data_IF_478124466669
#
_entry.id   IF_478124466669
#
_cell.length_a   1.000
_cell.length_b   1.000
_cell.length_c   1.000
_cell.angle_alpha   90.00
_cell.angle_beta   90.00
_cell.angle_gamma   90.00
#
_symmetry.space_group_name_H-M   'P 1'
#
loop_
_entity.id
_entity.type
_entity.pdbx_description
1 polymer ?
#
# COMPACT_ATOMS: atom_id res chain seq x y z
N UNK A 1 -6.47 -22.95 -30.37
CA UNK A 1 -6.26 -22.22 -29.03
C UNK A 1 -7.09 -20.73 -29.00
N UNK A 2 -7.83 -20.50 -28.09
CA UNK A 2 -8.75 -19.47 -28.11
C UNK A 2 -7.19 -18.67 -27.53
N UNK A 3 -7.47 -17.37 -27.57
CA UNK A 3 -6.27 -16.11 -27.19
C UNK A 3 -7.19 -15.20 -25.94
N UNK A 4 -6.45 -15.78 -24.60
CA UNK A 4 -7.11 -14.81 -23.51
C UNK A 4 -6.85 -13.31 -23.42
N UNK A 5 -7.29 -13.04 -23.61
CA UNK A 5 -7.39 -11.20 -23.18
C UNK A 5 -7.43 -11.26 -21.02
N UNK A 6 -6.77 -10.69 -20.86
CA UNK A 6 -6.78 -10.52 -19.37
C UNK A 6 -6.79 -9.07 -18.94
N UNK A 7 -6.68 -8.06 -20.20
CA UNK A 7 -6.99 -6.21 -19.44
C UNK A 7 -7.09 -5.48 -21.12
N UNK A 8 -7.70 -4.33 -20.84
CA UNK A 8 -7.60 -3.32 -22.02
C UNK A 8 -6.42 -3.48 -22.52
N UNK A 9 -5.02 -2.91 -21.60
CA UNK A 9 -3.95 -2.83 -22.72
C UNK A 9 -3.78 -4.10 -23.71
N UNK A 10 -4.30 -5.19 -23.11
CA UNK A 10 -3.73 -6.63 -23.86
C UNK A 10 -4.70 -6.45 -25.59
N UNK A 11 -3.82 -5.88 -26.51
CA UNK A 11 -4.56 -5.76 -27.50
C UNK A 11 -4.76 -7.14 -28.43
N UNK A 12 -6.17 -7.69 -28.55
CA UNK A 12 -6.26 -8.71 -29.10
C UNK A 12 -5.71 -9.37 -30.62
N UNK A 13 -5.20 -10.18 -30.93
CA UNK A 13 -4.33 -10.76 -32.35
C UNK A 13 -5.78 -10.15 -33.72
N UNK A 14 -5.60 -9.53 -34.45
CA UNK A 14 -7.08 -9.68 -35.59
C UNK A 14 -7.04 -10.97 -35.84
N UNK A 15 -8.46 -11.52 -36.15
CA UNK A 15 -8.59 -12.77 -36.94
C UNK A 15 -8.53 -14.06 -35.71
N UNK A 16 -8.44 -13.77 -34.69
CA UNK A 16 -8.37 -14.89 -33.49
C UNK A 16 -9.44 -14.63 -32.77
N UNK A 17 -10.23 -16.19 -32.48
CA UNK A 17 -11.13 -16.73 -31.11
C UNK A 17 -10.15 -16.19 -29.95
N UNK A 18 -10.84 -14.96 -28.89
CA UNK A 18 -11.03 -14.80 -27.54
C UNK A 18 -11.73 -15.19 -26.70
N UNK A 19 -11.20 -15.53 -25.08
CA UNK A 19 -11.83 -15.13 -23.94
C UNK A 19 -11.33 -14.32 -23.20
N UNK A 20 -12.00 -13.68 -22.58
CA UNK A 20 -11.72 -11.86 -21.71
C UNK A 20 -11.87 -12.73 -20.38
N UNK A 21 -10.76 -12.35 -19.70
CA UNK A 21 -10.68 -12.56 -18.24
C UNK A 21 -11.53 -11.88 -17.22
N UNK A 22 -12.42 -10.84 -17.70
CA UNK A 22 -13.40 -10.57 -16.85
C UNK A 22 -14.16 -9.08 -17.96
N UNK A 23 -14.92 -8.66 -17.46
CA UNK A 23 -15.59 -7.14 -17.85
C UNK A 23 -14.76 -6.20 -18.01
N UNK A 24 -13.49 -5.99 -17.41
CA UNK A 24 -12.77 -4.85 -17.14
C UNK A 24 -11.73 -5.43 -18.26
N UNK A 25 -11.90 -6.04 -18.89
CA UNK A 25 -11.24 -5.96 -20.26
C UNK A 25 -11.89 -5.23 -21.54
N UNK A 26 -12.58 -4.52 -20.88
CA UNK A 26 -13.87 -3.83 -22.42
C UNK A 26 -13.50 -1.98 -21.57
N UNK A 27 -13.57 -1.43 -22.88
CA UNK A 27 -13.41 0.36 -22.61
C UNK A 27 -14.63 0.86 -22.27
N UNK A 28 -15.85 0.44 -22.53
CA UNK A 28 -16.75 0.93 -22.05
C UNK A 28 -17.40 0.07 -21.02
N UNK A 29 -18.64 0.24 -19.74
CA UNK A 29 -19.45 -0.59 -18.77
C UNK A 29 -20.18 -1.07 -20.26
N UNK A 30 -20.35 -2.89 -20.27
CA UNK A 30 -20.76 -3.54 -20.97
C UNK A 30 -21.90 -3.93 -20.68
N UNK A 31 -23.35 -2.55 -20.25
CA UNK A 31 -24.54 -2.75 -20.17
C UNK A 31 -25.21 -3.20 -21.74
N UNK A 32 -25.35 -4.34 -21.70
CA UNK A 32 -25.68 -5.08 -23.27
C UNK A 32 -25.13 -5.21 -24.52
N UNK A 33 -23.58 -5.91 -24.11
CA UNK A 33 -23.14 -7.04 -25.25
C UNK A 33 -24.31 -8.58 -25.28
N UNK A 34 -25.25 -7.99 -26.27
CA UNK A 34 -25.90 -8.98 -26.76
C UNK A 34 -24.91 -9.39 -28.04
N UNK A 35 -24.25 -10.66 -27.95
CA UNK A 35 -23.14 -11.04 -29.14
C UNK A 35 -22.29 -12.13 -28.46
N UNK A 36 -22.10 -12.99 -28.65
CA UNK A 36 -20.82 -14.29 -28.95
C UNK A 36 -19.64 -13.77 -28.37
N UNK A 37 -19.40 -13.07 -27.47
CA UNK A 37 -17.68 -12.99 -26.30
C UNK A 37 -18.20 -13.83 -25.50
N UNK A 38 -16.60 -15.02 -25.48
CA UNK A 38 -16.79 -15.74 -23.97
C UNK A 38 -15.85 -14.89 -22.90
N UNK A 39 -16.72 -14.65 -22.30
CA UNK A 39 -16.06 -13.96 -20.61
C UNK A 39 -15.99 -14.43 -19.67
N UNK A 40 -15.50 -14.69 -19.11
CA UNK A 40 -14.60 -15.86 -17.78
C UNK A 40 -15.12 -15.08 -16.77
N UNK A 41 -16.29 -15.98 -15.87
CA UNK A 41 -16.74 -15.40 -14.54
C UNK A 41 -16.27 -15.08 -13.83
N UNK A 42 -16.50 -13.84 -12.56
CA UNK A 42 -15.76 -12.96 -11.67
C UNK A 42 -16.14 -14.05 -10.90
N UNK A 43 -14.35 -14.18 -10.36
CA UNK A 43 -14.48 -15.61 -9.53
C UNK A 43 -14.77 -15.31 -7.92
N UNK A 44 -15.31 -14.14 -7.73
CA UNK A 44 -15.70 -14.06 -6.44
C UNK A 44 -17.10 -13.66 -6.34
N UNK A 45 -17.83 -14.08 -7.53
CA UNK A 45 -19.14 -14.27 -7.49
C UNK A 45 -19.96 -14.97 -6.38
N UNK A 46 -19.24 -16.20 -6.47
CA UNK A 46 -19.43 -16.73 -4.82
C UNK A 46 -18.96 -16.25 -3.20
N UNK A 47 -20.30 -15.88 -2.49
CA UNK A 47 -19.62 -15.14 -1.36
C UNK A 47 -18.77 -16.27 -0.38
N UNK A 48 -19.58 -17.23 0.11
CA UNK A 48 -18.39 -18.16 0.63
C UNK A 48 -17.28 -18.28 -0.14
N UNK A 49 -17.39 -18.92 -0.77
CA UNK A 49 -15.52 -18.58 -1.56
C UNK A 49 -15.06 -17.37 -1.45
N UNK A 50 -15.45 -15.88 -1.86
CA UNK A 50 -14.79 -14.89 -1.02
C UNK A 50 -14.73 -14.87 0.32
N UNK A 51 -15.47 -15.34 1.11
CA UNK A 51 -15.32 -15.53 2.72
C UNK A 51 -14.14 -16.25 3.40
N UNK A 52 -13.86 -17.45 2.20
CA UNK A 52 -13.15 -18.62 2.80
C UNK A 52 -11.63 -17.93 2.10
N UNK A 53 -11.41 -17.16 1.24
CA UNK A 53 -10.24 -16.56 0.57
C UNK A 53 -9.65 -15.36 1.49
N UNK A 54 -10.72 -14.74 1.55
CA UNK A 54 -10.39 -13.33 2.86
C UNK A 54 -9.66 -14.02 3.82
N UNK A 55 -10.26 -14.97 4.95
CA UNK A 55 -9.97 -15.37 5.86
C UNK A 55 -8.22 -16.33 5.41
N UNK A 56 -8.30 -16.61 4.71
CA UNK A 56 -6.94 -17.41 4.31
C UNK A 56 -6.17 -16.49 4.12
N UNK A 57 -6.13 -15.15 3.67
CA UNK A 57 -5.37 -14.15 3.17
C UNK A 57 -4.91 -13.27 4.19
N UNK A 58 -5.89 -12.98 5.31
CA UNK A 58 -6.04 -12.71 6.50
C UNK A 58 -4.78 -13.35 7.65
N UNK A 59 -5.01 -14.69 7.82
CA UNK A 59 -4.32 -15.02 8.35
C UNK A 59 -3.02 -15.53 8.12
N UNK A 60 -2.52 -15.73 6.79
CA UNK A 60 -1.26 -15.11 5.93
C UNK A 60 -0.69 -13.68 6.33
N UNK A 61 -1.15 -12.96 6.15
CA UNK A 61 -0.97 -11.22 5.95
C UNK A 61 0.17 -11.01 6.97
N UNK A 62 -0.12 -11.29 8.18
CA UNK A 62 1.12 -11.22 9.18
C UNK A 62 1.91 -11.34 9.45
N UNK A 63 2.62 -12.81 8.97
CA UNK A 63 3.60 -13.95 8.27
C UNK A 63 4.03 -13.08 7.25
N UNK A 64 3.36 -13.05 6.23
CA UNK A 64 4.08 -12.50 4.90
C UNK A 64 4.60 -11.09 4.92
N UNK A 65 3.99 -10.49 5.97
CA UNK A 65 4.21 -9.12 6.28
C UNK A 65 5.99 -8.79 7.13
N UNK A 66 5.74 -10.15 8.38
CA UNK A 66 7.14 -9.90 9.17
C UNK A 66 8.45 -10.48 8.25
N UNK A 67 8.32 -11.46 7.08
CA UNK A 67 9.18 -11.97 5.98
C UNK A 67 9.57 -10.34 5.40
N UNK A 68 8.29 -9.62 4.71
CA UNK A 68 8.85 -7.96 4.07
C UNK A 68 9.58 -7.44 4.89
N UNK A 69 9.31 -7.53 6.29
CA UNK A 69 9.93 -6.23 7.33
C UNK A 69 11.52 -6.85 7.55
N UNK A 70 11.77 -8.68 7.65
CA UNK A 70 12.72 -8.95 7.42
C UNK A 70 14.19 -8.26 6.44
N UNK A 71 13.01 -8.93 4.98
CA UNK A 71 13.49 -8.15 3.66
C UNK A 71 14.27 -6.83 4.11
N UNK A 72 13.34 -6.00 4.20
CA UNK A 72 13.69 -4.43 4.45
C UNK A 72 15.06 -4.01 5.19
N UNK A 73 14.63 -4.16 6.66
CA UNK A 73 15.56 -4.50 7.42
C UNK A 73 17.25 -4.97 6.90
N UNK A 74 17.31 -6.45 6.34
CA UNK A 74 18.46 -6.86 5.46
C UNK A 74 18.58 -6.24 4.35
N UNK A 75 17.75 -5.11 3.92
CA UNK A 75 18.35 -4.05 2.50
C UNK A 75 18.91 -3.10 2.89
N UNK A 76 18.02 -2.70 4.04
CA UNK A 76 18.84 -1.93 4.49
C UNK A 76 20.31 -1.38 5.62
N UNK A 77 20.20 -2.60 6.55
CA UNK A 77 21.49 -3.02 7.59
C UNK A 77 20.91 -2.04 8.39
N UNK A 78 19.40 -2.04 8.58
CA UNK A 78 18.64 -1.99 9.83
C UNK A 78 18.14 -3.20 10.89
N UNK A 79 17.69 -2.74 12.14
CA UNK A 79 17.14 -3.69 13.10
C UNK A 79 16.05 -2.70 13.47
N UNK A 80 14.78 -2.24 13.00
CA UNK A 80 13.74 -1.40 13.35
C UNK A 80 12.71 -2.50 13.18
N UNK A 81 11.40 -2.37 14.17
CA UNK A 81 10.60 -3.00 14.69
C UNK A 81 9.88 -3.52 13.41
N UNK A 82 8.87 -4.40 13.39
CA UNK A 82 7.55 -4.62 12.91
C UNK A 82 6.75 -3.10 12.79
N UNK A 83 6.37 -2.47 14.21
CA UNK A 83 5.13 -1.42 13.97
C UNK A 83 5.92 -0.34 12.71
N UNK A 84 7.49 0.29 13.37
CA UNK A 84 8.10 1.23 12.58
C UNK A 84 7.80 0.83 10.83
N UNK A 85 8.11 -0.34 10.75
CA UNK A 85 7.93 -0.60 9.01
C UNK A 85 6.04 -0.88 8.74
N UNK A 86 5.74 -1.26 9.61
CA UNK A 86 3.88 -1.09 9.23
C UNK A 86 3.31 0.74 9.11
N UNK A 87 4.13 1.75 10.17
CA UNK A 87 3.69 2.80 10.20
C UNK A 87 3.78 3.00 8.38
N UNK A 88 5.27 2.92 7.72
CA UNK A 88 5.54 3.44 6.38
C UNK A 88 4.99 2.34 5.35
N UNK A 89 4.49 1.26 5.75
CA UNK A 89 4.37 0.51 4.50
C UNK A 89 3.10 -0.56 4.74
N UNK A 90 2.59 -0.43 5.86
CA UNK A 90 1.79 -1.67 5.96
C UNK A 90 0.33 -1.52 4.86
N UNK A 91 -0.24 -0.35 5.07
CA UNK A 91 -0.99 0.05 4.02
C UNK A 91 -1.31 -0.32 2.42
N UNK A 92 0.19 0.11 1.79
CA UNK A 92 0.26 -0.20 0.72
C UNK A 92 1.04 -1.70 0.26
N UNK A 93 1.32 -2.53 1.88
CA UNK A 93 1.32 -4.17 1.40
C UNK A 93 0.06 -4.87 1.54
N UNK A 94 -0.82 -4.65 1.97
CA UNK A 94 -2.35 -5.16 2.85
C UNK A 94 -2.62 -4.60 1.12
N UNK A 95 -2.93 -3.86 0.14
CA UNK A 95 -3.37 -3.04 -0.79
C UNK A 95 -2.65 -4.45 -2.27
N UNK A 96 -1.61 -4.12 -1.72
CA UNK A 96 -1.25 -5.11 -3.21
C UNK A 96 -1.01 -6.79 -2.77
N UNK A 97 -0.98 -7.05 -1.59
CA UNK A 97 -1.65 -8.57 -1.28
C UNK A 97 -2.76 -8.80 -1.71
N UNK A 98 -3.62 -8.08 -1.44
CA UNK A 98 -5.19 -8.04 -2.44
C UNK A 98 -5.31 -8.25 -3.58
N UNK A 99 -4.62 -7.14 -3.66
CA UNK A 99 -4.80 -6.58 -5.59
C UNK A 99 -3.72 -8.26 -6.16
N UNK A 100 -2.93 -8.46 -5.98
CA UNK A 100 -2.01 -9.47 -6.57
C UNK A 100 -2.55 -11.35 -6.37
N UNK A 101 -3.31 -11.46 -5.03
CA UNK A 101 -4.16 -12.59 -4.78
C UNK A 101 -5.36 -12.27 -5.66
N UNK A 102 -5.80 -11.56 -6.18
CA UNK A 102 -7.10 -11.33 -6.44
C UNK A 102 -6.58 -11.97 -7.98
N UNK A 103 -5.46 -11.52 -8.81
CA UNK A 103 -4.84 -11.67 -10.14
C UNK A 103 -4.54 -12.80 -9.81
N UNK A 104 -3.57 -13.61 -9.18
CA UNK A 104 -3.53 -14.89 -9.50
C UNK A 104 -4.40 -15.72 -9.21
N UNK A 105 -5.42 -15.71 -8.39
CA UNK A 105 -6.59 -16.70 -8.32
C UNK A 105 -7.36 -16.59 -9.13
N UNK A 106 -7.49 -15.26 -9.61
CA UNK A 106 -8.14 -15.18 -11.37
C UNK A 106 -7.04 -15.73 -12.66
N UNK A 107 -6.33 -15.97 -12.65
CA UNK A 107 -5.31 -17.04 -13.71
C UNK A 107 -5.40 -18.47 -13.62
N UNK A 108 -5.19 -18.72 -11.98
CA UNK A 108 -5.36 -19.99 -11.21
C UNK A 108 -6.89 -21.04 -11.44
N UNK A 109 -7.92 -20.28 -11.35
CA UNK A 109 -9.33 -20.73 -11.89
C UNK A 109 -9.46 -21.12 -13.34
N UNK A 110 -8.46 -19.83 -14.22
CA UNK A 110 -9.01 -19.81 -15.71
C UNK A 110 -8.39 -20.87 -16.26
N UNK A 111 -6.89 -21.40 -15.72
CA UNK A 111 -6.40 -22.77 -16.28
C UNK A 111 -7.23 -23.47 -15.91
N UNK A 112 -7.78 -23.83 -14.56
CA UNK A 112 -8.48 -25.00 -14.35
C UNK A 112 -9.80 -24.92 -15.58
N UNK A 113 -10.21 -24.04 -15.54
CA UNK A 113 -11.56 -23.77 -16.91
C UNK A 113 -11.26 -24.28 -18.03
N UNK A 114 -9.91 -23.72 -18.56
CA UNK A 114 -9.78 -23.86 -19.76
C UNK A 114 -7.72 -24.13 -20.21
N UNK A 115 -7.95 -25.03 -21.45
CA UNK A 115 -6.37 -25.94 -21.19
C UNK A 115 -5.67 -25.72 -22.55
N UNK A 116 -6.85 -24.99 -23.26
CA UNK A 116 -6.40 -24.79 -24.94
C UNK A 116 -6.18 -23.17 -24.43
N UNK A 117 -5.44 -22.89 -24.58
CA UNK A 117 -5.77 -21.12 -24.35
C UNK A 117 -4.06 -20.56 -25.13
N UNK A 118 -4.35 -19.17 -25.30
CA UNK A 118 -2.67 -18.58 -25.96
C UNK A 118 -2.95 -17.35 -25.08
N UNK A 119 -1.78 -17.18 -25.10
CA UNK A 119 -1.64 -15.46 -24.27
C UNK A 119 -0.31 -14.98 -24.52
N UNK A 120 -0.17 -13.53 -24.41
CA UNK A 120 0.48 -12.54 -24.26
C UNK A 120 1.03 -12.15 -23.17
N UNK A 121 2.61 -12.82 -22.81
CA UNK A 121 3.06 -11.51 -21.83
C UNK A 121 3.56 -9.93 -22.29
N UNK A 122 3.05 -9.39 -21.36
CA UNK A 122 4.46 -8.01 -21.47
C UNK A 122 5.58 -8.53 -21.44
N UNK A 123 6.20 -7.59 -21.71
CA UNK A 123 7.91 -8.19 -21.73
C UNK A 123 8.37 -7.83 -20.63
N UNK A 124 9.45 -8.14 -19.90
CA UNK A 124 9.85 -7.69 -18.98
C UNK A 124 10.66 -5.97 -19.04
N UNK A 125 11.24 -5.81 -20.27
CA UNK A 125 11.87 -4.60 -20.56
C UNK A 125 10.93 -3.35 -20.26
N UNK A 126 9.73 -3.66 -20.66
CA UNK A 126 8.51 -2.98 -20.42
C UNK A 126 7.73 -2.65 -19.11
N UNK A 127 8.65 -3.30 -17.79
CA UNK A 127 7.90 -3.50 -16.99
C UNK A 127 8.22 -1.81 -15.90
N UNK A 128 7.21 -1.49 -15.62
CA UNK A 128 7.44 -0.06 -14.78
C UNK A 128 7.01 -0.12 -13.34
N UNK A 129 8.56 -0.25 -11.94
CA UNK A 129 8.31 -0.17 -11.57
C UNK A 129 8.05 1.36 -10.79
N UNK A 130 7.05 1.26 -9.47
CA UNK A 130 6.48 2.53 -9.12
C UNK A 130 7.62 3.66 -7.91
N UNK A 131 7.62 4.50 -8.28
CA UNK A 131 8.56 5.27 -7.52
C UNK A 131 8.14 5.70 -6.00
N UNK A 132 6.53 5.61 -5.91
CA UNK A 132 5.95 5.93 -4.26
C UNK A 132 5.39 4.87 -4.12
N UNK A 133 4.65 5.10 -3.23
CA UNK A 133 3.39 3.94 -2.79
C UNK A 133 1.94 5.19 -3.35
N UNK A 134 2.21 5.80 -3.71
CA UNK A 134 0.97 6.90 -4.17
C UNK A 134 0.96 7.03 -5.74
N UNK A 135 2.27 6.50 -6.41
CA UNK A 135 2.29 6.32 -8.19
C UNK A 135 1.59 4.61 -8.01
N UNK A 136 1.81 4.31 -7.29
CA UNK A 136 1.74 2.38 -6.98
C UNK A 136 0.05 2.78 -7.00
N UNK A 137 -0.56 3.26 -6.39
CA UNK A 137 -1.54 3.36 -5.86
C UNK A 137 -3.01 4.04 -7.35
N UNK A 138 -2.35 5.10 -7.61
CA UNK A 138 -2.96 5.88 -9.21
C UNK A 138 -2.37 4.92 -10.00
N UNK A 139 -1.58 4.70 -10.54
CA UNK A 139 -1.49 3.48 -11.38
C UNK A 139 -2.31 2.24 -11.33
N UNK A 140 -2.33 1.61 -10.74
CA UNK A 140 -2.99 0.22 -10.66
C UNK A 140 -4.97 0.81 -10.58
N UNK A 141 -5.06 2.19 -9.75
CA UNK A 141 -6.92 1.93 -10.10
C UNK A 141 -7.32 2.67 -11.36
N UNK A 142 -5.92 3.28 -11.75
CA UNK A 142 -6.18 4.34 -13.50
C UNK A 142 -5.76 3.72 -14.62
N UNK A 143 -4.96 2.53 -14.40
CA UNK A 143 -4.27 2.37 -15.93
C UNK A 143 -4.18 0.63 -15.84
N UNK A 144 -4.54 0.26 -17.04
CA UNK A 144 -4.53 -1.05 -17.15
C UNK A 144 -3.19 -1.83 -17.46
N UNK A 145 -2.40 -1.43 -17.73
CA UNK A 145 -0.97 -1.42 -17.63
C UNK A 145 -0.17 -1.91 -16.67
N UNK A 146 -0.35 -1.73 -15.31
CA UNK A 146 -0.18 -2.39 -14.67
C UNK A 146 -0.52 -3.88 -14.08
N UNK A 147 -1.89 -3.81 -14.37
CA UNK A 147 -2.73 -4.70 -13.99
C UNK A 147 -1.87 -5.84 -15.14
N UNK A 148 -1.71 -5.51 -16.41
CA UNK A 148 -1.11 -6.05 -17.57
C UNK A 148 0.03 -6.94 -16.88
N UNK A 149 0.63 -6.36 -16.16
CA UNK A 149 2.18 -6.62 -15.64
C UNK A 149 2.30 -7.14 -14.87
N UNK A 150 0.96 -7.31 -13.55
CA UNK A 150 0.76 -8.60 -12.79
C UNK A 150 0.40 -9.70 -12.90
N UNK A 151 -0.32 -9.54 -14.19
CA UNK A 151 -0.54 -11.06 -15.29
C UNK A 151 0.27 -12.07 -15.42
N UNK A 152 0.87 -10.76 -16.16
CA UNK A 152 2.62 -11.51 -16.95
C UNK A 152 3.63 -11.74 -15.77
N UNK A 153 3.43 -11.34 -14.81
CA UNK A 153 4.45 -11.63 -13.68
C UNK A 153 3.93 -13.59 -13.42
N UNK A 154 2.81 -13.31 -12.84
CA UNK A 154 2.04 -14.43 -12.67
C UNK A 154 2.35 -15.32 -13.79
N UNK A 155 2.56 -14.91 -15.18
CA UNK A 155 1.85 -16.53 -16.18
C UNK A 155 3.34 -16.71 -16.52
N UNK A 156 4.55 -16.03 -16.18
CA UNK A 156 6.16 -16.17 -16.76
C UNK A 156 6.62 -15.58 -15.33
N UNK A 157 6.84 -16.72 -14.59
CA UNK A 157 8.12 -16.61 -13.30
C UNK A 157 9.43 -16.32 -13.57
N UNK A 158 9.67 -16.22 -15.05
CA UNK A 158 10.88 -16.51 -15.09
C UNK A 158 11.52 -14.51 -15.68
N UNK A 159 11.08 -13.82 -15.26
CA UNK A 159 10.63 -12.59 -15.82
C UNK A 159 12.23 -11.91 -15.45
N UNK A 160 12.53 -11.93 -14.49
CA UNK A 160 13.85 -11.79 -13.73
C UNK A 160 14.57 -11.76 -14.35
N UNK A 161 15.16 -12.75 -15.13
CA UNK A 161 16.35 -13.25 -15.91
C UNK A 161 16.40 -12.26 -16.76
N UNK A 162 14.95 -11.55 -17.18
CA UNK A 162 15.42 -10.21 -18.23
C UNK A 162 15.82 -9.11 -17.63
N UNK A 163 15.84 -8.82 -16.42
CA UNK A 163 15.66 -7.55 -15.97
C UNK A 163 16.84 -6.84 -15.22
N UNK A 164 16.76 -6.02 -15.94
CA UNK A 164 18.52 -5.19 -15.32
C UNK A 164 18.68 -4.36 -13.58
N UNK A 165 19.84 -4.57 -13.00
CA UNK A 165 19.72 -4.42 -12.04
C UNK A 165 21.23 -3.35 -11.78
N UNK A 166 21.56 -2.72 -11.27
CA UNK A 166 22.52 -1.58 -10.70
C UNK A 166 23.18 -1.65 -9.37
N UNK A 167 24.23 -2.06 -9.66
CA UNK A 167 25.25 -2.16 -8.12
C UNK A 167 25.42 -1.02 -7.73
N UNK A 168 24.60 0.04 -6.78
CA UNK A 168 24.91 1.77 -6.64
C UNK A 168 25.52 1.53 -5.25
N UNK A 169 26.55 1.99 -4.92
CA UNK A 169 26.83 2.46 -3.68
C UNK A 169 26.54 3.71 -3.46
N UNK A 170 25.50 4.06 -2.31
CA UNK A 170 25.15 5.49 -2.07
C UNK A 170 26.67 6.39 -0.63
N UNK A 171 27.17 7.18 -1.15
CA UNK A 171 28.17 7.46 -0.31
C UNK A 171 27.30 9.25 -0.02
N UNK A 172 27.67 9.07 1.76
CA UNK A 172 26.27 9.97 2.20
C UNK A 172 27.03 10.16 4.04
N UNK A 173 27.37 11.26 3.85
CA UNK A 173 28.13 11.84 5.03
C UNK A 173 27.39 13.02 6.15
N UNK A 174 27.09 12.88 7.43
CA UNK A 174 26.35 13.50 8.21
C UNK A 174 26.64 12.95 9.64
N UNK A 175 25.77 14.24 10.11
CA UNK A 175 26.54 14.24 11.61
C UNK A 175 24.69 14.45 12.37
N UNK A 176 24.91 14.19 13.91
CA UNK A 176 23.95 14.03 14.71
C UNK A 176 22.23 14.19 14.74
N UNK A 177 21.24 13.97 15.17
CA UNK A 177 20.31 14.77 15.17
C UNK A 177 19.55 16.20 16.45
N UNK A 178 18.88 16.67 15.97
CA UNK A 178 17.92 17.66 17.10
C UNK A 178 16.98 17.25 17.22
N UNK A 179 16.43 16.59 18.77
CA UNK A 179 15.00 16.33 19.39
C UNK A 179 15.05 17.22 19.86
N UNK A 180 13.54 17.86 19.65
CA UNK A 180 12.39 18.41 20.63
C UNK A 180 11.58 17.84 20.81
N UNK A 181 11.18 17.77 22.45
CA UNK A 181 9.81 17.95 22.92
C UNK A 181 8.16 18.09 22.47
N UNK A 182 8.07 18.38 21.30
CA UNK A 182 6.69 18.64 20.41
C UNK A 182 5.63 17.92 19.76
N UNK A 183 4.91 18.01 19.77
CA UNK A 183 3.07 17.67 19.37
C UNK A 183 3.15 18.15 17.68
N UNK A 184 3.11 17.12 16.81
CA UNK A 184 2.68 17.45 15.78
C UNK A 184 1.07 17.28 15.12
N UNK A 185 0.81 17.52 14.90
CA UNK A 185 -0.73 17.78 14.03
C UNK A 185 -0.67 17.54 12.73
N UNK A 186 -0.86 16.97 12.18
CA UNK A 186 -0.76 16.31 10.68
C UNK A 186 -2.13 16.09 10.14
N UNK A 187 -2.35 16.58 8.77
CA UNK A 187 -3.23 16.89 8.19
C UNK A 187 -4.06 16.02 8.74
N UNK A 188 -5.55 17.30 9.24
CA UNK A 188 -6.65 16.35 9.80
C UNK A 188 -7.62 17.26 8.75
N UNK A 189 -7.99 16.40 7.72
CA UNK A 189 -8.39 17.33 6.70
C UNK A 189 -9.85 17.37 6.65
N UNK A 190 -10.39 15.93 7.55
CA UNK A 190 -12.00 16.54 8.00
C UNK A 190 -11.94 16.90 9.48
N UNK A 191 -10.89 18.10 9.77
CA UNK A 191 -11.71 19.00 11.13
C UNK A 191 -11.54 20.15 10.51
N UNK A 192 -12.23 21.05 10.65
CA UNK A 192 -12.94 22.62 10.49
C UNK A 192 -11.28 23.26 10.88
N UNK A 193 -10.90 24.36 10.05
CA UNK A 193 -9.79 25.08 10.25
C UNK A 193 -9.43 25.78 12.09
N UNK A 194 -10.78 26.24 12.20
CA UNK A 194 -11.11 26.64 13.53
C UNK A 194 -10.68 25.38 14.62
N UNK A 195 -11.32 24.39 14.46
CA UNK A 195 -10.70 23.19 15.74
C UNK A 195 -9.35 22.72 15.19
N UNK A 196 -8.46 22.72 14.70
CA UNK A 196 -7.74 22.53 14.81
C UNK A 196 -6.72 23.58 15.32
N UNK A 197 -7.17 24.98 15.28
CA UNK A 197 -6.87 25.85 15.59
C UNK A 197 -6.86 26.26 17.18
N UNK A 198 -8.29 25.56 17.65
CA UNK A 198 -8.47 25.75 19.03
C UNK A 198 -8.14 24.64 19.41
N UNK A 199 -7.56 23.23 19.16
CA UNK A 199 -6.93 22.24 19.50
C UNK A 199 -5.66 23.02 19.72
N UNK A 200 -4.85 23.73 18.78
CA UNK A 200 -3.82 23.99 18.88
C UNK A 200 -3.61 24.87 20.49
N UNK A 201 -4.85 25.78 20.47
CA UNK A 201 -4.76 27.04 20.97
C UNK A 201 -4.43 26.51 22.83
N UNK A 202 -5.63 25.45 22.86
CA UNK A 202 -5.24 24.43 24.40
C UNK A 202 -4.43 23.68 24.49
N UNK A 203 -3.42 23.57 23.02
CA UNK A 203 -1.85 22.69 23.76
C UNK A 203 -1.19 23.74 23.89
N UNK A 204 -1.08 25.44 22.99
CA UNK A 204 -0.59 25.87 23.27
C UNK A 204 0.87 25.84 22.34
N UNK A 205 2.48 26.04 22.49
CA UNK A 205 3.55 26.07 21.97
C UNK A 205 4.16 24.87 21.80
N UNK A 206 3.20 24.08 22.65
CA UNK A 206 3.16 22.31 22.14
C UNK A 206 3.02 21.57 21.04
N UNK A 207 2.34 22.03 20.43
CA UNK A 207 1.62 21.53 19.25
C UNK A 207 1.94 22.80 17.51
N UNK A 208 2.52 22.43 16.88
CA UNK A 208 2.45 22.49 15.55
C UNK A 208 1.68 21.70 14.59
N UNK A 209 1.44 22.69 13.85
CA UNK A 209 0.68 22.15 12.15
C UNK A 209 1.54 22.09 11.38
N UNK A 210 2.06 20.16 10.98
CA UNK A 210 2.90 20.16 9.86
C UNK A 210 1.96 19.43 8.80
N UNK A 211 2.07 20.38 7.71
CA UNK A 211 2.00 19.75 6.17
C UNK A 211 3.43 19.70 5.57
N UNK A 212 3.64 18.61 5.13
CA UNK A 212 4.22 18.40 4.07
C UNK A 212 3.67 18.41 2.77
N UNK A 213 4.16 19.97 2.31
CA UNK A 213 4.16 20.15 0.98
C UNK A 213 4.93 18.65 0.09
N UNK A 214 5.15 18.10 -1.04
CA UNK A 214 5.84 17.17 -1.50
C UNK A 214 7.33 17.52 -1.31
N UNK A 215 8.02 17.06 -0.58
CA UNK A 215 9.56 16.87 -0.76
C UNK A 215 9.61 16.54 -2.07
N UNK A 216 9.88 17.07 -3.51
CA UNK A 216 9.62 17.22 -4.42
C UNK A 216 10.53 15.82 -5.20
N UNK A 217 9.29 15.58 -6.11
CA UNK A 217 9.28 13.78 -6.18
C UNK A 217 11.12 13.81 -7.33
N UNK A 218 11.66 14.59 -7.71
CA UNK A 218 12.43 14.84 -8.38
C UNK A 218 14.13 14.61 -7.50
N UNK A 219 13.75 14.82 -6.00
CA UNK A 219 14.45 14.63 -5.20
C UNK A 219 15.30 13.48 -4.80
N UNK A 220 14.59 12.37 -4.95
CA UNK A 220 14.57 10.91 -4.70
C UNK A 220 13.67 9.75 -5.93
N UNK A 221 14.13 10.45 -7.47
CA UNK A 221 13.49 9.82 -8.42
C UNK A 221 14.92 8.88 -8.71
N UNK A 222 14.48 7.65 -8.55
CA UNK A 222 15.57 6.71 -9.31
C UNK A 222 15.42 6.13 -10.19
N UNK A 223 16.04 5.97 -11.18
CA UNK A 223 15.99 5.60 -12.86
C UNK A 223 16.28 3.71 -13.16
N UNK A 224 17.38 3.30 -11.50
CA UNK A 224 17.45 2.04 -11.76
C UNK A 224 16.55 1.15 -10.57
N UNK A 225 16.68 0.04 -11.26
CA UNK A 225 16.72 -0.89 -10.20
C UNK A 225 17.80 -1.54 -9.14
N UNK A 226 17.94 -1.16 -7.84
CA UNK A 226 18.68 -1.82 -6.76
C UNK A 226 19.18 -3.57 -7.30
N UNK A 227 20.19 -4.15 -6.72
CA UNK A 227 20.68 -5.33 -6.84
C UNK A 227 20.05 -6.01 -5.62
N UNK A 228 19.89 -4.99 -4.57
CA UNK A 228 19.19 -5.28 -2.98
C UNK A 228 17.56 -6.22 -3.23
N UNK A 229 16.72 -5.60 -4.26
CA UNK A 229 15.79 -6.21 -4.78
C UNK A 229 15.75 -7.96 -4.62
N UNK A 230 16.74 -8.28 -4.98
CA UNK A 230 16.85 -9.78 -5.17
C UNK A 230 17.08 -10.39 -4.15
N UNK A 231 16.70 -9.71 -2.47
CA UNK A 231 16.35 -10.16 -1.08
C UNK A 231 15.23 -10.62 -1.41
N UNK A 232 14.34 -10.12 -2.29
CA UNK A 232 12.64 -10.73 -1.90
C UNK A 232 12.70 -12.46 -2.24
N UNK A 233 13.80 -12.62 -3.34
CA UNK A 233 13.91 -14.00 -3.94
C UNK A 233 14.39 -15.13 -2.59
N UNK A 234 14.88 -14.19 -1.36
CA UNK A 234 15.22 -15.88 -0.44
C UNK A 234 14.13 -16.37 0.19
N UNK A 235 13.01 -15.51 -0.12
CA UNK A 235 11.78 -16.51 0.41
C UNK A 235 11.82 -17.32 -0.02
N UNK A 236 11.67 -17.48 -1.30
CA UNK A 236 12.26 -18.87 -2.66
C UNK A 236 12.32 -20.29 -2.02
N UNK A 237 13.94 -19.71 -1.28
CA UNK A 237 14.56 -20.65 -1.18
C UNK A 237 13.72 -21.32 0.21
N UNK A 238 13.13 -21.28 0.99
CA UNK A 238 12.40 -21.70 2.45
C UNK A 238 10.95 -22.20 2.46
N UNK A 239 9.85 -21.61 1.80
CA UNK A 239 8.63 -21.81 1.50
C UNK A 239 8.26 -23.04 0.23
N UNK A 240 7.51 -23.34 0.43
CA UNK A 240 6.57 -24.05 -0.65
C UNK A 240 5.19 -23.63 -1.54
N UNK A 241 4.66 -22.57 -1.13
CA UNK A 241 3.45 -22.21 -1.30
C UNK A 241 3.54 -21.47 -2.58
N UNK A 242 2.53 -21.93 -3.53
CA UNK A 242 2.95 -20.95 -5.32
C UNK A 242 2.99 -19.80 -5.32
N UNK A 243 1.70 -19.34 -4.64
CA UNK A 243 0.88 -18.24 -4.52
C UNK A 243 2.08 -16.89 -3.80
N UNK A 244 2.48 -17.72 -2.37
CA UNK A 244 3.68 -16.60 -1.85
C UNK A 244 5.04 -16.73 -2.63
N UNK A 245 5.32 -18.10 -3.43
CA UNK A 245 6.42 -17.33 -4.25
C UNK A 245 6.34 -16.28 -5.11
N UNK A 246 5.41 -16.36 -5.82
CA UNK A 246 5.49 -15.66 -7.08
C UNK A 246 4.45 -14.11 -6.69
N UNK A 247 4.11 -13.94 -5.14
CA UNK A 247 3.78 -13.03 -4.74
C UNK A 247 5.42 -12.09 -3.98
N UNK A 248 6.21 -12.92 -3.69
CA UNK A 248 7.74 -12.38 -3.41
C UNK A 248 8.91 -11.92 -4.33
N UNK A 249 8.77 -13.11 -5.28
CA UNK A 249 9.18 -12.48 -6.63
C UNK A 249 8.27 -11.59 -7.83
N UNK A 250 6.90 -10.92 -7.17
CA UNK A 250 6.78 -9.80 -8.10
C UNK A 250 7.15 -8.40 -7.22
N UNK A 251 7.29 -8.39 -6.06
CA UNK A 251 7.81 -7.66 -4.84
C UNK A 251 9.36 -6.93 -5.14
N UNK A 252 9.53 -7.84 -6.15
CA UNK A 252 11.01 -7.48 -6.84
C UNK A 252 11.32 -6.31 -7.73
N UNK A 253 9.81 -6.58 -8.49
CA UNK A 253 9.69 -5.21 -9.69
C UNK A 253 8.70 -4.57 -8.83
N UNK A 254 7.66 -4.34 -7.69
CA UNK A 254 6.66 -3.57 -8.11
C UNK A 254 6.71 -3.14 -6.49
N UNK A 255 7.98 -3.40 -5.87
CA UNK A 255 8.08 -2.50 -4.39
C UNK A 255 8.56 -1.15 -5.26
N UNK A 256 7.54 -0.02 -4.08
CA UNK A 256 8.12 1.50 -4.77
C UNK A 256 9.76 1.70 -4.43
N UNK A 257 9.99 2.00 -5.18
CA UNK A 257 11.82 2.51 -5.33
C UNK A 257 12.12 3.67 -3.84
N UNK A 258 10.88 4.01 -3.57
CA UNK A 258 11.21 5.21 -2.21
C UNK A 258 11.68 4.08 -1.24
N UNK A 259 11.20 2.67 -1.15
CA UNK A 259 11.46 1.79 0.01
C UNK A 259 12.37 0.87 -0.40
N UNK A 260 13.57 1.04 -1.45
CA UNK A 260 14.15 0.53 -1.47
C UNK A 260 15.66 1.39 -2.37
N UNK A 261 15.20 1.90 -3.02
CA UNK A 261 16.75 2.73 -3.76
C UNK A 261 17.03 3.83 -2.92
N UNK A 262 15.31 5.23 -2.85
CA UNK A 262 15.52 5.85 -2.10
C UNK A 262 15.37 6.37 -0.75
N UNK A 263 15.09 5.12 -0.11
CA UNK A 263 14.96 5.42 2.06
C UNK A 263 15.71 5.36 2.47
N UNK A 264 16.90 5.39 2.48
CA UNK A 264 18.05 5.95 3.23
C UNK A 264 18.00 7.19 2.95
N UNK A 265 18.60 7.09 1.97
CA UNK A 265 18.54 8.86 1.38
C UNK A 265 17.63 10.08 2.39
N UNK A 266 16.47 9.73 1.78
CA UNK A 266 15.00 9.90 2.16
C UNK A 266 14.74 9.96 3.66
N UNK A 267 15.08 9.09 4.55
CA UNK A 267 15.17 9.32 5.69
C UNK A 267 16.17 9.67 6.67
N UNK A 268 17.46 9.90 6.02
CA UNK A 268 18.73 11.22 6.76
C UNK A 268 18.39 11.86 6.51
N UNK A 269 17.39 12.47 5.62
CA UNK A 269 17.05 13.91 5.39
C UNK A 269 15.84 14.36 6.08
N UNK A 270 14.83 13.40 6.38
CA UNK A 270 14.03 13.30 7.76
C UNK A 270 14.64 13.82 9.46
N UNK A 271 15.27 12.95 9.26
CA UNK A 271 16.10 13.04 10.70
C UNK A 271 17.30 14.21 10.61
N UNK A 272 17.49 14.66 9.62
CA UNK A 272 18.86 16.31 10.14
C UNK A 272 17.67 17.46 9.47
N UNK A 273 16.93 17.24 9.00
CA UNK A 273 16.25 18.21 8.87
C UNK A 273 14.87 18.58 9.11
N UNK A 274 14.12 17.85 9.96
CA UNK A 274 12.81 17.79 10.43
C UNK A 274 13.10 17.43 11.70
N UNK A 275 12.13 18.22 13.05
CA UNK A 275 12.23 17.99 14.12
C UNK A 275 11.00 16.89 14.63
N UNK A 276 11.56 15.82 14.78
CA UNK A 276 11.03 14.85 15.89
C UNK A 276 10.03 14.66 16.62
N UNK A 277 8.65 14.33 16.57
CA UNK A 277 7.64 14.92 17.66
C UNK A 277 8.00 14.00 18.58
N UNK A 278 7.27 13.92 19.95
CA UNK A 278 7.13 13.03 20.72
C UNK A 278 5.27 12.30 21.08
N UNK A 279 4.61 13.53 19.94
CA UNK A 279 3.52 13.06 19.74
C UNK A 279 2.98 13.17 18.07
N UNK A 280 2.32 12.53 17.83
CA UNK A 280 1.96 12.77 16.01
C UNK A 280 0.38 12.37 16.28
N UNK A 281 -0.22 13.66 15.75
CA UNK A 281 -1.78 12.99 15.07
C UNK A 281 -2.06 13.35 13.74
N UNK A 282 -2.70 12.47 13.32
CA UNK A 282 -3.58 12.90 11.99
C UNK A 282 -5.07 11.88 12.19
N UNK A 283 -5.33 12.06 10.49
CA UNK A 283 -6.56 11.45 10.22
C UNK A 283 -5.97 10.58 9.06
N UNK A 284 -5.02 11.22 8.38
CA UNK A 284 -5.29 10.99 6.63
C UNK A 284 -3.45 10.49 6.55
N UNK A 285 -2.66 11.02 6.88
CA UNK A 285 -1.26 11.76 6.31
C UNK A 285 -0.65 9.97 6.56
N UNK A 286 -1.03 9.04 7.69
CA UNK A 286 -0.37 7.80 7.43
C UNK A 286 -0.96 6.83 6.29
N UNK A 287 -2.03 7.86 4.95
CA UNK A 287 -2.08 7.50 3.85
C UNK A 287 -1.05 7.54 2.82
N UNK A 288 -1.32 9.16 2.71
CA UNK A 288 -1.05 9.97 1.54
C UNK A 288 0.61 10.55 1.69
N UNK A 289 1.11 10.40 2.36
CA UNK A 289 2.79 11.21 2.75
C UNK A 289 3.45 10.33 3.44
N UNK A 290 4.08 10.17 2.07
CA UNK A 290 5.44 9.42 2.78
C UNK A 290 6.46 10.13 3.59
N UNK A 291 6.33 11.20 3.78
CA UNK A 291 7.25 12.40 4.54
C UNK A 291 6.81 12.10 5.80
N UNK A 292 5.41 11.99 6.30
CA UNK A 292 4.93 11.90 7.49
C UNK A 292 4.70 10.73 8.08
N UNK A 293 4.94 9.75 6.96
CA UNK A 293 4.87 8.10 7.55
C UNK A 293 5.98 7.86 8.14
N UNK A 294 7.46 8.60 7.74
CA UNK A 294 8.61 8.42 8.55
C UNK A 294 9.09 9.48 9.64
N UNK A 295 8.16 10.38 9.72
CA UNK A 295 8.74 11.04 10.82
C UNK A 295 7.76 10.74 12.22
N UNK A 296 6.78 10.01 11.45
CA UNK A 296 5.74 9.37 12.40
C UNK A 296 6.96 8.08 13.19
N UNK A 297 7.03 7.28 11.81
CA UNK A 297 7.98 5.78 12.61
C UNK A 297 9.15 6.46 13.22
N UNK A 298 9.75 7.20 13.21
CA UNK A 298 11.07 7.72 13.58
C UNK A 298 10.45 8.35 15.11
N UNK A 299 9.47 8.89 15.14
CA UNK A 299 8.59 9.38 16.50
C UNK A 299 8.31 8.10 17.28
N UNK A 300 8.06 6.79 16.55
CA UNK A 300 7.87 5.50 17.31
C UNK A 300 8.98 5.45 17.83
N UNK A 301 10.35 5.09 17.13
CA UNK A 301 11.61 4.67 17.59
C UNK A 301 12.08 4.99 18.92
N UNK A 302 11.90 6.60 18.86
CA UNK A 302 12.11 7.30 19.91
C UNK A 302 11.23 7.29 21.40
N UNK A 303 10.49 6.34 21.29
CA UNK A 303 9.61 6.40 22.62
C UNK A 303 7.88 7.39 22.24
N UNK A 304 8.58 8.23 21.14
CA UNK A 304 7.10 8.93 21.01
C UNK A 304 5.62 8.21 20.88
N UNK A 305 4.94 8.64 20.40
CA UNK A 305 2.89 7.80 20.50
C UNK A 305 2.42 8.65 19.12
N UNK A 306 1.61 7.63 18.71
CA UNK A 306 0.66 8.12 17.54
C UNK A 306 -1.06 7.54 17.99
N UNK A 307 -1.34 8.87 17.05
CA UNK A 307 -3.30 9.09 17.69
C UNK A 307 -2.92 8.84 16.53
N UNK A 308 -4.10 8.15 15.67
CA UNK A 308 -4.85 7.89 14.39
C UNK A 308 -6.36 8.33 14.12
N UNK A 309 -7.31 8.67 13.68
CA UNK A 309 -8.54 8.81 13.73
C UNK A 309 -9.22 8.44 12.63
N UNK A 310 -10.36 8.10 12.24
CA UNK A 310 -11.14 7.70 11.51
C UNK A 310 -11.00 8.82 10.24
N UNK A 311 -10.97 8.38 9.22
CA UNK A 311 -11.19 9.48 7.79
C UNK A 311 -12.08 9.12 6.85
N UNK A 312 -12.64 8.13 6.64
CA UNK A 312 -13.78 7.63 5.82
C UNK A 312 -15.35 7.04 6.76
N UNK A 313 -16.35 7.11 5.78
CA UNK A 313 -17.53 6.45 6.34
C UNK A 313 -17.71 5.27 6.62
N UNK A 314 -16.70 4.05 5.73
CA UNK A 314 -16.87 2.76 5.42
C UNK A 314 -16.22 2.19 6.99
N UNK A 315 -16.04 2.70 7.99
CA UNK A 315 -15.55 1.78 8.71
C UNK A 315 -16.23 0.99 9.65
N UNK A 316 -15.38 -0.68 9.36
CA UNK A 316 -16.56 -1.92 10.02
C UNK A 316 -17.77 -1.67 9.46
N UNK A 317 -17.79 -1.93 8.20
CA UNK A 317 -19.10 -1.75 7.29
C UNK A 317 -18.57 -3.20 6.41
N UNK A 318 -17.72 -3.77 6.42
CA UNK A 318 -16.78 -4.81 5.55
C UNK A 318 -16.72 -5.73 6.53
N UNK A 319 -17.02 -6.77 7.13
CA UNK A 319 -16.16 -8.40 7.19
C UNK A 319 -15.11 -8.35 7.73
N UNK A 320 -13.77 -8.09 6.69
CA UNK A 320 -12.66 -7.64 6.94
C UNK A 320 -12.19 -6.13 6.52
N UNK A 321 -11.94 -5.51 7.00
CA UNK A 321 -11.33 -4.23 7.59
C UNK A 321 -9.89 -4.17 7.23
N UNK A 322 -9.29 -4.19 6.24
CA UNK A 322 -7.54 -4.30 6.72
C UNK A 322 -7.17 -2.89 6.96
N UNK A 323 -7.79 -1.86 6.01
CA UNK A 323 -7.03 -0.29 6.82
C UNK A 323 -7.43 0.12 8.12
N UNK A 324 -8.64 -0.29 8.19
CA UNK A 324 -8.82 -0.10 10.04
C UNK A 324 -8.21 -1.23 10.70
N UNK A 325 -7.85 -1.73 10.86
CA UNK A 325 -7.16 -2.88 11.30
C UNK A 325 -5.77 -2.64 11.15
N UNK A 326 -4.86 -1.92 9.89
CA UNK A 326 -3.58 -1.84 10.15
C UNK A 326 -3.49 -0.45 10.91
N UNK A 327 -4.65 0.72 11.03
CA UNK A 327 -4.80 1.44 11.68
C UNK A 327 -4.82 1.50 13.31
N UNK A 328 -5.59 0.67 13.26
CA UNK A 328 -5.61 0.74 15.09
C UNK A 328 -4.98 0.17 15.89
N UNK A 329 -4.02 -1.29 14.92
CA UNK A 329 -3.08 -1.80 15.26
C UNK A 329 -1.92 -0.95 15.46
N UNK A 330 -1.49 0.16 14.94
CA UNK A 330 -0.22 0.83 14.70
C UNK A 330 -0.28 1.80 15.65
N UNK A 331 -1.43 2.90 15.80
CA UNK A 331 -1.23 3.65 16.89
C UNK A 331 -1.61 3.36 18.50
N UNK A 332 -1.24 4.61 19.13
CA UNK A 332 -1.46 4.45 20.23
C UNK A 332 -2.78 4.71 21.13
N UNK A 333 -3.85 5.39 20.74
CA UNK A 333 -5.21 5.86 20.33
C UNK A 333 -5.76 5.97 19.20
N UNK A 334 -6.92 5.26 19.20
CA UNK A 334 -7.73 5.95 17.79
C UNK A 334 -8.99 6.18 17.87
N UNK A 335 -9.21 6.70 17.30
CA UNK A 335 -10.77 7.95 17.26
C UNK A 335 -11.53 7.56 15.85
N UNK A 336 -12.58 6.77 16.82
CA UNK A 336 -13.65 6.14 15.74
C UNK A 336 -14.74 7.29 15.65
N UNK A 337 -15.79 6.84 14.74
CA UNK A 337 -17.17 8.30 14.91
C UNK A 337 -18.06 7.18 15.15
N UNK A 338 -18.05 6.54 15.84
CA UNK A 338 -19.39 6.15 17.46
C UNK A 338 -19.44 4.89 17.51
N UNK A 339 -18.73 4.01 16.62
CA UNK A 339 -19.26 2.16 16.24
C UNK A 339 -18.16 1.64 17.08
N UNK A 340 -17.16 2.39 18.03
CA UNK A 340 -16.31 1.94 18.91
C UNK A 340 -16.97 1.34 20.16
N UNK A 341 -16.95 0.08 20.71
CA UNK A 341 -17.19 -0.56 21.63
C UNK A 341 -16.55 0.64 22.90
N UNK A 342 -17.71 0.54 24.40
CA UNK A 342 -17.46 1.11 25.14
C UNK A 342 -16.31 0.76 25.74
N UNK A 343 -15.66 -0.52 25.75
CA UNK A 343 -15.01 -1.28 26.64
C UNK A 343 -13.99 -1.39 26.72
N UNK A 344 -13.54 -0.55 25.48
CA UNK A 344 -11.93 -0.78 24.56
C UNK A 344 -11.51 0.65 24.72
N UNK A 345 -10.17 0.35 26.04
CA UNK A 345 -9.42 1.80 26.19
C UNK A 345 -8.78 2.44 25.00
N UNK A 346 -8.27 1.93 24.44
CA UNK A 346 -7.24 2.02 22.95
C UNK A 346 -8.20 2.91 21.55
N UNK A 347 -9.76 2.84 21.96
CA UNK A 347 -10.58 3.41 20.92
C UNK A 347 -10.90 4.77 21.82
N UNK A 348 -11.64 5.39 21.35
CA UNK A 348 -12.04 6.87 21.34
C UNK A 348 -13.11 7.39 20.07
N UNK A 349 -14.64 6.73 21.02
CA UNK A 349 -15.73 7.57 20.23
C UNK A 349 -15.53 9.08 20.01
N UNK A 350 -15.56 9.59 19.14
CA UNK A 350 -15.96 10.77 19.01
C UNK A 350 -16.56 11.01 17.82
N UNK A 351 -17.55 11.91 17.83
CA UNK A 351 -18.43 12.73 16.82
C UNK A 351 -17.28 12.71 15.27
N UNK A 352 -17.88 12.52 13.86
CA UNK A 352 -17.00 12.82 13.40
C UNK A 352 -16.50 14.52 12.99
N UNK A 353 -15.62 14.87 13.38
CA UNK A 353 -15.34 16.71 13.20
C UNK A 353 -16.24 17.00 12.30
N UNK A 354 -16.22 16.52 11.44
CA UNK A 354 -16.83 17.64 10.07
C UNK A 354 -18.76 16.84 10.49
N UNK A 355 -18.85 15.93 10.95
CA UNK A 355 -20.31 15.03 10.55
C UNK A 355 -20.55 16.07 12.33
N UNK A 356 -20.93 16.75 12.89
CA UNK A 356 -20.78 17.20 14.52
C UNK A 356 -21.12 18.56 14.24
N UNK A 357 -22.50 18.85 14.46
CA UNK A 357 -22.53 20.60 14.93
C UNK A 357 -22.18 20.44 16.39
N UNK A 358 -21.32 19.71 16.63
CA UNK A 358 -20.65 20.12 18.29
C UNK A 358 -19.87 21.67 18.52
N UNK A 359 -19.30 21.91 16.92
CA UNK A 359 -18.24 22.97 16.48
C UNK A 359 -19.14 24.19 16.81
N UNK A 360 -20.59 24.41 16.50
CA UNK A 360 -21.10 25.47 15.95
C UNK A 360 -21.81 25.55 17.42
N UNK A 361 -21.43 24.82 19.16
CA UNK A 361 -22.00 25.05 20.14
C UNK A 361 -20.51 25.70 21.20
N UNK A 362 -19.33 25.37 20.55
CA UNK A 362 -18.05 25.86 21.46
C UNK A 362 -17.32 26.97 20.87
N UNK A 363 -17.89 27.78 19.05
CA UNK A 363 -17.27 28.93 18.89
C UNK A 363 -18.02 29.88 19.27
N UNK A 364 -18.68 29.97 20.29
CA UNK A 364 -18.83 31.03 20.68
C UNK A 364 -18.34 31.63 22.18
#
# INVERSE_FOLDING_TARGET
MKYVVKTMADKQPLNRSAIYLGTWCFSKPCVGINGSHDVFPFVWNDRSKLNLHQKMIAERRDILFGYFVNILNNIHNMNQSKRYWAIITRKWFDDYLQIFYDRYYTIKEFIDYDSQFEYRCLKPINFITPTTMWEYFTNLTCKDFENEQLYSQILNPNYLKYIKFDRIKYNYNFTTPKTKNGINLYSMYQAHPEDIYAIKNKIGDLAELVRFENISEEKYKCNYLSYQRLSFENYLNIHNNEFEKLFFRSLVVNTPKVLIESFIGFRRYVIENLEIPMLSVTTNDHIVSFAAKLVMAESVNIGGKLIWGQHGGNYKAFALDLEHQHEYENCDRYYSWGWAPDNQEKYVNMPSLNASGILHRYAK
#
